data_IF_805495530486
#
_entry.id   IF_805495530486
#
_cell.length_a   1.000
_cell.length_b   1.000
_cell.length_c   1.000
_cell.angle_alpha   90.00
_cell.angle_beta   90.00
_cell.angle_gamma   90.00
#
_symmetry.space_group_name_H-M   'P 1'
#
loop_
_entity.id
_entity.type
_entity.pdbx_description
1 polymer ?
#
# COMPACT_ATOMS: atom_id res chain seq x y z
N UNK A 1 -55.20 -1.06 37.94
CA UNK A 1 -53.82 -1.24 37.47
C UNK A 1 -53.17 -1.88 36.45
N UNK A 2 -52.85 -0.46 35.92
CA UNK A 2 -52.36 -0.70 34.62
C UNK A 2 -50.73 -1.22 34.43
N UNK A 3 -50.37 -2.30 34.14
CA UNK A 3 -49.15 -2.84 33.74
C UNK A 3 -48.63 -2.10 32.28
N UNK A 4 -47.65 -0.85 32.46
CA UNK A 4 -47.13 -0.41 31.69
C UNK A 4 -45.65 -0.91 31.37
N UNK A 5 -45.70 -1.57 29.83
CA UNK A 5 -44.44 -2.65 29.87
C UNK A 5 -43.70 -1.58 29.08
N UNK A 6 -42.52 -1.65 29.56
CA UNK A 6 -41.42 -0.84 29.14
C UNK A 6 -40.49 -1.99 27.82
N UNK A 7 -41.15 -1.42 26.32
CA UNK A 7 -40.31 -2.08 25.30
C UNK A 7 -38.81 -1.73 25.34
N UNK A 8 -37.69 -2.14 25.66
CA UNK A 8 -36.86 -1.73 25.56
C UNK A 8 -36.38 -1.80 23.82
N UNK A 9 -36.07 -0.82 23.37
CA UNK A 9 -35.46 -0.83 22.02
C UNK A 9 -34.19 -0.68 22.06
N UNK A 10 -32.76 -2.36 22.00
CA UNK A 10 -31.45 -2.58 21.92
C UNK A 10 -30.94 -1.64 20.43
N UNK A 11 -30.86 -0.60 20.33
CA UNK A 11 -30.04 0.21 19.22
C UNK A 11 -29.04 -0.48 19.12
N UNK A 12 -28.86 -1.58 18.24
CA UNK A 12 -27.49 -2.39 17.56
C UNK A 12 -26.79 -1.38 16.85
N UNK A 13 -25.74 -0.78 17.28
CA UNK A 13 -24.89 0.60 16.79
C UNK A 13 -24.36 -0.48 16.04
N UNK A 14 -24.67 -0.61 14.68
CA UNK A 14 -23.64 -0.73 13.39
C UNK A 14 -22.37 0.07 13.49
N UNK A 15 -21.18 -0.31 14.20
CA UNK A 15 -19.88 0.24 14.19
C UNK A 15 -19.17 0.28 12.88
N UNK A 16 -18.83 1.63 11.78
CA UNK A 16 -18.43 1.90 10.66
C UNK A 16 -17.09 1.18 10.97
N UNK A 17 -16.76 0.08 10.74
CA UNK A 17 -15.47 0.17 10.52
C UNK A 17 -14.30 0.34 9.41
N UNK A 18 -13.40 1.24 9.91
CA UNK A 18 -12.86 2.17 8.78
C UNK A 18 -12.48 1.00 7.60
N UNK A 19 -11.95 1.43 6.25
CA UNK A 19 -10.97 0.64 5.60
C UNK A 19 -10.12 -0.43 5.81
N UNK A 20 -10.25 -1.81 5.52
CA UNK A 20 -10.01 -2.60 5.73
C UNK A 20 -8.29 -2.75 6.03
N UNK A 21 -8.11 -2.10 4.51
CA UNK A 21 -7.03 -1.84 4.17
C UNK A 21 -6.40 -0.03 4.17
N UNK A 22 -5.37 -0.02 4.58
CA UNK A 22 -4.65 1.34 4.80
C UNK A 22 -3.13 1.54 4.38
N UNK A 23 -2.81 2.82 4.33
CA UNK A 23 -1.43 2.93 4.25
C UNK A 23 -1.02 4.27 4.83
N UNK A 24 0.61 3.88 5.55
CA UNK A 24 0.68 5.35 6.41
C UNK A 24 2.79 5.09 5.64
N UNK A 25 2.72 6.77 6.30
CA UNK A 25 4.46 6.72 6.05
C UNK A 25 4.58 6.70 4.14
N UNK A 26 3.60 7.14 3.62
CA UNK A 26 4.39 6.72 1.94
C UNK A 26 4.88 7.62 1.76
N UNK A 27 6.48 7.43 1.00
CA UNK A 27 7.46 7.96 0.59
C UNK A 27 7.95 7.78 -0.68
N UNK A 28 7.84 8.28 -1.92
CA UNK A 28 8.39 8.40 -3.41
C UNK A 28 9.03 8.84 -3.48
N UNK A 29 10.45 8.72 -4.55
CA UNK A 29 11.23 9.21 -4.96
C UNK A 29 11.33 9.93 -6.14
N UNK A 30 11.50 10.80 -6.73
CA UNK A 30 12.06 10.87 -8.26
C UNK A 30 13.20 9.89 -8.53
N UNK A 31 12.86 9.56 -10.16
CA UNK A 31 14.12 8.89 -11.07
C UNK A 31 15.18 10.11 -10.17
N UNK A 32 16.37 9.23 -10.39
CA UNK A 32 17.79 9.74 -10.52
C UNK A 32 18.34 10.06 -12.09
N UNK A 33 18.83 10.94 -12.58
CA UNK A 33 19.25 10.90 -13.90
C UNK A 33 19.80 10.42 -14.50
N UNK A 34 19.24 9.98 -15.61
CA UNK A 34 19.49 8.68 -16.60
C UNK A 34 19.10 7.34 -16.27
N UNK A 35 18.13 7.40 -15.37
CA UNK A 35 17.21 6.11 -14.58
C UNK A 35 15.71 6.32 -15.32
N UNK A 36 15.39 5.19 -15.81
CA UNK A 36 13.93 4.86 -15.58
C UNK A 36 13.31 4.09 -14.73
N UNK A 37 13.49 4.09 -13.15
CA UNK A 37 13.17 3.65 -12.20
C UNK A 37 13.41 4.82 -10.79
N UNK A 38 12.47 4.55 -10.51
CA UNK A 38 12.68 4.94 -8.79
C UNK A 38 11.81 4.02 -7.42
N UNK A 39 12.09 4.35 -6.63
CA UNK A 39 11.42 3.50 -5.42
C UNK A 39 10.68 4.38 -4.38
N UNK A 40 9.37 3.72 -4.04
CA UNK A 40 8.15 4.06 -2.80
C UNK A 40 8.47 3.24 -1.85
N UNK A 41 8.20 3.67 -0.65
CA UNK A 41 8.20 3.12 0.71
C UNK A 41 6.93 3.13 1.34
N UNK A 42 6.60 2.16 1.88
CA UNK A 42 5.59 3.22 2.65
C UNK A 42 5.05 1.37 3.92
N UNK A 43 4.13 1.70 4.65
CA UNK A 43 3.91 0.67 5.58
C UNK A 43 2.18 0.59 5.17
N UNK A 44 1.79 -0.57 4.64
CA UNK A 44 0.62 -1.67 4.69
C UNK A 44 -0.25 -1.90 6.00
N UNK A 45 -1.81 -1.48 6.36
CA UNK A 45 -2.23 -2.44 7.94
C UNK A 45 -3.09 -2.95 7.58
N UNK A 46 -3.59 -3.91 7.84
CA UNK A 46 -4.51 -5.17 7.35
C UNK A 46 -5.50 -4.52 8.54
N UNK A 47 -6.41 -3.97 8.92
CA UNK A 47 -7.03 -3.86 10.08
C UNK A 47 -8.25 -4.84 10.00
N UNK A 48 -8.66 -5.68 9.51
CA UNK A 48 -9.48 -6.97 9.26
C UNK A 48 -9.21 -7.93 9.52
N UNK A 49 -10.35 -9.14 10.06
CA UNK A 49 -10.20 -9.81 11.03
C UNK A 49 -9.68 -11.30 10.40
N UNK A 50 -9.61 -11.16 8.53
CA UNK A 50 -9.30 -11.59 7.52
C UNK A 50 -7.67 -11.37 6.82
N UNK A 51 -7.49 -12.04 5.89
CA UNK A 51 -6.11 -12.27 4.85
C UNK A 51 -6.79 -11.08 4.21
N UNK A 52 -5.53 -10.02 4.01
CA UNK A 52 -5.70 -9.56 2.48
C UNK A 52 -4.55 -9.60 1.83
N UNK A 53 -4.57 -9.87 0.25
CA UNK A 53 -4.06 -10.69 -0.62
C UNK A 53 -4.29 -9.57 -1.61
N UNK A 54 -2.92 -8.75 -1.65
CA UNK A 54 -2.84 -7.37 -2.92
C UNK A 54 -1.79 -8.42 -4.07
N UNK A 55 -2.50 -7.87 -4.73
CA UNK A 55 -2.54 -8.87 -6.59
C UNK A 55 -1.93 -8.38 -7.44
N UNK A 56 -2.00 -6.93 -7.18
CA UNK A 56 -1.48 -5.76 -7.97
C UNK A 56 -1.36 -4.69 -7.50
N UNK A 57 -0.16 -3.95 -8.27
CA UNK A 57 0.23 -2.40 -7.88
C UNK A 57 -0.19 -1.38 -9.39
N UNK A 58 -0.16 -0.69 -9.56
CA UNK A 58 -0.40 -0.11 -10.32
C UNK A 58 -0.30 1.67 -10.12
N UNK A 59 0.04 2.69 -10.91
CA UNK A 59 -0.03 4.17 -10.81
C UNK A 59 0.01 4.70 -12.17
N UNK A 60 -1.09 5.94 -12.44
CA UNK A 60 -1.35 6.17 -14.22
C UNK A 60 0.31 6.90 -14.61
N UNK A 61 1.03 7.75 -13.13
CA UNK A 61 2.02 8.39 -13.76
C UNK A 61 3.53 7.52 -14.05
N UNK A 62 3.31 6.29 -14.46
CA UNK A 62 4.51 4.81 -14.31
C UNK A 62 4.01 3.78 -15.13
N UNK A 63 4.76 3.46 -16.50
CA UNK A 63 4.02 2.32 -16.39
C UNK A 63 4.23 0.67 -16.16
N UNK A 64 4.71 0.60 -14.75
CA UNK A 64 4.72 -0.19 -14.13
C UNK A 64 5.03 -0.24 -12.78
N UNK A 65 4.23 -0.80 -11.71
CA UNK A 65 4.49 -0.50 -10.20
C UNK A 65 4.52 -2.24 -9.97
N UNK A 66 5.86 -2.46 -9.52
CA UNK A 66 6.23 -4.30 -8.81
C UNK A 66 6.41 -3.79 -7.27
N UNK A 67 6.39 -4.84 -6.79
CA UNK A 67 6.73 -5.30 -5.55
C UNK A 67 7.94 -5.83 -5.31
N UNK A 68 9.01 -5.42 -4.74
CA UNK A 68 10.38 -6.39 -4.90
C UNK A 68 10.74 -6.37 -3.72
N UNK A 69 11.34 -7.86 -3.15
CA UNK A 69 11.93 -7.56 -2.00
C UNK A 69 13.73 -7.80 -2.16
N UNK A 70 14.26 -7.28 -1.62
CA UNK A 70 15.97 -7.36 -1.04
C UNK A 70 16.23 -8.10 -0.11
N UNK A 71 17.00 -9.00 -0.23
CA UNK A 71 17.41 -9.88 0.42
C UNK A 71 18.95 -9.73 0.46
N UNK A 72 19.79 -10.45 1.82
CA UNK A 72 21.16 -10.53 1.45
C UNK A 72 21.59 -12.32 1.85
N UNK A 73 21.66 -12.82 0.72
CA UNK A 73 22.41 -14.71 0.57
C UNK A 73 23.65 -14.37 0.35
N UNK A 74 24.62 -15.24 1.43
CA UNK A 74 25.80 -15.26 0.79
C UNK A 74 26.78 -13.82 0.87
N UNK A 75 26.38 -12.92 1.36
CA UNK A 75 26.91 -11.81 1.84
C UNK A 75 26.56 -10.73 0.01
N UNK A 76 25.65 -11.14 -0.57
CA UNK A 76 25.46 -10.98 -1.82
C UNK A 76 23.90 -10.12 -1.69
N UNK A 77 23.68 -8.61 -1.70
CA UNK A 77 22.53 -8.34 -2.10
C UNK A 77 21.64 -8.88 -3.12
N UNK A 78 20.49 -9.63 -3.32
CA UNK A 78 19.65 -9.94 -4.34
C UNK A 78 18.27 -9.81 -4.01
N UNK A 79 17.28 -9.02 -5.63
CA UNK A 79 16.67 -8.36 -5.47
C UNK A 79 15.42 -9.41 -6.05
N UNK A 80 14.13 -9.83 -5.42
CA UNK A 80 13.62 -10.45 -6.55
C UNK A 80 11.76 -9.67 -6.37
N UNK A 81 10.96 -9.98 -7.37
CA UNK A 81 9.82 -9.45 -7.42
C UNK A 81 8.73 -10.41 -6.95
N UNK A 82 7.88 -9.76 -6.14
CA UNK A 82 6.66 -10.53 -5.65
C UNK A 82 5.48 -10.81 -6.39
N UNK A 83 4.69 -11.50 -6.74
CA UNK A 83 3.80 -11.34 -7.48
C UNK A 83 2.12 -11.20 -7.05
N UNK A 84 2.88 -11.31 -5.65
CA UNK A 84 1.44 -10.85 -4.75
C UNK A 84 2.15 -10.46 -3.13
N UNK A 85 1.57 -10.19 -2.33
CA UNK A 85 1.63 -9.75 -1.19
C UNK A 85 0.48 -10.08 0.00
N UNK A 86 0.22 -11.24 0.84
CA UNK A 86 -0.55 -11.68 1.69
C UNK A 86 -0.10 -10.74 3.10
N UNK A 87 -1.17 -10.02 3.77
CA UNK A 87 -1.03 -9.72 5.16
C UNK A 87 -2.05 -10.75 5.92
N UNK A 88 -1.14 -11.11 6.61
CA UNK A 88 -2.39 -11.81 7.82
C UNK A 88 -3.30 -10.64 8.59
N UNK A 89 -4.46 -11.64 9.12
CA UNK A 89 -5.17 -10.30 9.66
C UNK A 89 -4.87 -9.67 10.99
N UNK A 90 -4.71 -8.06 10.96
CA UNK A 90 -4.22 -7.72 11.84
C UNK A 90 -2.77 -7.25 11.87
N UNK A 91 -2.40 -7.86 10.71
CA UNK A 91 -0.53 -7.34 10.78
C UNK A 91 -0.53 -6.24 9.68
N UNK A 92 0.51 -6.06 9.32
CA UNK A 92 1.18 -4.69 8.88
C UNK A 92 2.57 -5.16 8.14
N UNK A 93 2.30 -5.08 6.76
CA UNK A 93 3.51 -5.52 5.84
C UNK A 93 4.92 -3.58 5.92
N UNK A 94 5.72 -3.58 5.89
CA UNK A 94 6.37 -2.47 5.97
C UNK A 94 7.34 -3.07 4.59
N UNK A 95 7.39 -1.63 3.82
CA UNK A 95 8.14 -1.10 2.55
C UNK A 95 9.33 -0.51 3.02
N UNK A 96 10.67 -1.00 3.04
CA UNK A 96 11.98 -0.10 3.48
C UNK A 96 13.14 -0.44 3.01
N UNK A 97 13.62 0.52 2.93
CA UNK A 97 15.03 -0.02 2.33
C UNK A 97 15.89 -0.75 2.80
N UNK A 98 16.11 -1.60 1.62
CA UNK A 98 16.99 -2.81 2.00
C UNK A 98 16.41 -3.99 2.37
N UNK A 99 14.63 -4.30 2.37
CA UNK A 99 13.69 -4.93 2.42
C UNK A 99 12.34 -5.01 1.06
N UNK A 100 11.76 -5.19 1.42
CA UNK A 100 10.38 -4.59 0.51
C UNK A 100 10.09 -3.46 0.42
N UNK A 101 9.85 -3.31 -1.20
CA UNK A 101 9.85 -1.86 -1.88
C UNK A 101 9.10 -1.85 -2.87
N UNK A 102 8.47 -0.67 -3.63
CA UNK A 102 8.04 -0.82 -4.41
C UNK A 102 8.82 0.05 -5.53
N UNK A 103 9.01 -1.22 -6.87
CA UNK A 103 9.52 0.05 -7.75
C UNK A 103 8.63 0.13 -8.55
N UNK A 104 8.80 1.81 -8.99
CA UNK A 104 8.53 2.50 -9.83
C UNK A 104 8.68 2.80 -11.22
N UNK A 105 8.50 2.29 -12.53
CA UNK A 105 8.75 1.78 -13.33
C UNK A 105 8.54 2.67 -15.16
N UNK A 106 9.64 3.57 -15.66
CA UNK A 106 9.09 4.16 -16.35
C UNK A 106 7.94 5.07 -16.83
N UNK A 107 8.27 6.53 -16.63
CA UNK A 107 7.12 7.46 -16.30
C UNK A 107 6.72 7.79 -17.02
N UNK A 108 5.31 7.94 -17.35
CA UNK A 108 4.77 8.22 -18.64
C UNK A 108 5.32 9.79 -19.16
N UNK A 109 5.63 10.35 -18.27
CA UNK A 109 6.12 12.25 -18.54
C UNK A 109 7.34 12.29 -17.80
N UNK A 110 7.40 13.58 -17.89
CA UNK A 110 9.15 13.73 -17.22
C UNK A 110 8.05 14.13 -15.28
N UNK A 111 8.53 13.20 -14.66
CA UNK A 111 8.50 13.35 -13.27
C UNK A 111 9.31 14.31 -12.23
N UNK A 112 9.46 15.60 -12.02
CA UNK A 112 10.27 16.29 -10.65
C UNK A 112 9.39 15.75 -9.34
N UNK A 113 10.44 16.40 -8.74
CA UNK A 113 10.21 16.12 -7.44
C UNK A 113 9.43 17.67 -6.96
N UNK A 114 8.06 16.98 -6.37
CA UNK A 114 6.90 17.66 -5.54
C UNK A 114 5.50 17.55 -7.20
N UNK A 115 6.08 16.58 -7.71
CA UNK A 115 4.91 16.11 -8.30
C UNK A 115 4.00 14.96 -8.03
N UNK A 116 2.59 15.12 -7.70
CA UNK A 116 1.34 14.35 -7.24
C UNK A 116 1.69 12.54 -7.99
N UNK A 117 1.81 11.90 -7.58
CA UNK A 117 2.24 10.51 -7.95
C UNK A 117 1.16 9.75 -7.03
N UNK A 118 -0.49 8.69 -7.65
CA UNK A 118 -0.84 8.10 -7.12
C UNK A 118 -1.06 6.61 -7.25
N UNK A 119 -0.69 6.03 -6.41
CA UNK A 119 -0.42 4.51 -5.95
C UNK A 119 -1.85 3.94 -5.97
N UNK A 120 -2.02 2.90 -6.55
CA UNK A 120 -3.39 1.87 -6.31
C UNK A 120 -2.68 0.64 -5.85
N UNK A 121 -3.71 -0.16 -5.16
CA UNK A 121 -3.44 -1.35 -4.64
C UNK A 121 -4.57 -2.32 -4.85
N UNK A 122 -4.26 -3.14 -5.39
CA UNK A 122 -5.47 -4.13 -5.71
C UNK A 122 -5.42 -4.77 -4.79
N UNK A 123 -6.52 -5.40 -4.02
CA UNK A 123 -6.36 -6.67 -3.11
C UNK A 123 -7.72 -7.41 -3.45
N UNK A 124 -7.89 -8.82 -2.71
CA UNK A 124 -8.98 -9.62 -2.60
C UNK A 124 -9.93 -9.50 -3.92
N UNK A 125 -9.25 -9.51 -5.13
CA UNK A 125 -10.16 -9.65 -6.62
C UNK A 125 -11.03 -8.67 -6.96
N UNK A 126 -10.70 -7.51 -6.52
CA UNK A 126 -11.27 -6.17 -7.29
C UNK A 126 -11.43 -4.80 -6.48
N UNK A 127 -10.84 -5.00 -5.11
CA UNK A 127 -10.98 -3.92 -4.18
C UNK A 127 -9.88 -3.39 -4.12
N UNK A 128 -9.59 -1.64 -4.32
CA UNK A 128 -8.99 -1.30 -4.62
C UNK A 128 -8.27 0.23 -3.30
N UNK A 129 -7.17 -0.04 -3.07
CA UNK A 129 -6.39 0.83 -2.10
C UNK A 129 -5.92 2.17 -2.85
N UNK A 130 -6.46 3.53 -2.51
CA UNK A 130 -5.85 5.00 -3.72
C UNK A 130 -4.81 5.62 -2.33
N UNK A 131 -3.74 5.30 -2.97
CA UNK A 131 -2.42 5.94 -2.00
C UNK A 131 -2.00 7.75 -2.95
N UNK A 132 -1.93 8.65 -2.53
CA UNK A 132 -1.60 9.72 -3.02
C UNK A 132 -0.33 10.65 -2.21
N UNK A 133 0.61 10.73 -2.77
CA UNK A 133 2.09 11.30 -2.43
C UNK A 133 2.51 12.30 -3.11
N UNK A 134 3.75 13.26 -3.00
CA UNK A 134 4.36 13.70 -3.62
C UNK A 134 5.92 13.04 -3.94
N UNK A 135 6.54 13.20 -5.21
CA UNK A 135 7.90 12.94 -5.10
C UNK A 135 9.24 13.50 -4.76
N UNK A 136 9.76 12.96 -3.64
CA UNK A 136 10.41 13.69 -3.27
C UNK A 136 12.41 13.68 -3.95
N UNK A 137 12.99 14.38 -3.30
CA UNK A 137 14.46 14.62 -4.08
C UNK A 137 15.07 13.14 -3.36
N UNK A 138 15.72 12.38 -4.10
CA UNK A 138 16.98 11.22 -3.23
C UNK A 138 18.06 12.01 -3.18
N UNK A 139 18.00 12.17 -1.25
CA UNK A 139 19.35 12.64 -1.37
C UNK A 139 20.53 11.77 -1.16
#
# INVERSE_FOLDING_TARGET
MLLVWYLAVLVSGCGESGPPLTATGVVAFAQLPGRDFSAAYLTLHNHSQEAITIQHVSSPEFAKVEIHESMTVDDVIRMRRLDSLTLDAGTSAQFVSGGKHLMLIEPVNELAPGKSVTLEFEYNGGAILIVNTQLKTRM
#
